data_IF_708372622679
#
_entry.id   IF_708372622679
#
_cell.length_a   1.000
_cell.length_b   1.000
_cell.length_c   1.000
_cell.angle_alpha   90.00
_cell.angle_beta   90.00
_cell.angle_gamma   90.00
#
_symmetry.space_group_name_H-M   'P 1'
#
loop_
_entity.id
_entity.type
_entity.pdbx_description
1 polymer ?
#
# COMPACT_ATOMS: atom_id res chain seq x y z
N UNK A 1 -3.19 17.27 -12.46
CA UNK A 1 -4.25 16.04 -12.74
C UNK A 1 -4.27 15.08 -11.98
N UNK A 2 -5.46 14.07 -12.01
CA UNK A 2 -5.43 12.96 -10.74
C UNK A 2 -5.13 11.94 -11.53
N UNK A 3 -4.51 10.45 -10.81
CA UNK A 3 -3.54 9.29 -11.90
C UNK A 3 -4.90 9.03 -12.64
N UNK A 4 -6.33 9.24 -12.41
CA UNK A 4 -7.31 9.12 -13.19
C UNK A 4 -7.14 9.14 -14.87
N UNK A 5 -7.48 10.57 -14.47
CA UNK A 5 -7.07 11.42 -15.90
C UNK A 5 -6.13 11.21 -16.55
N UNK A 6 -5.07 11.21 -15.94
CA UNK A 6 -3.76 10.50 -16.89
C UNK A 6 -3.56 9.84 -17.88
N UNK A 7 -4.32 8.53 -17.06
CA UNK A 7 -4.60 7.32 -17.59
C UNK A 7 -5.16 7.43 -18.74
N UNK A 8 -6.75 7.87 -18.28
CA UNK A 8 -7.64 7.66 -19.35
C UNK A 8 -7.63 8.62 -20.09
N UNK A 9 -6.69 10.20 -20.37
CA UNK A 9 -6.62 11.07 -21.71
C UNK A 9 -5.96 10.10 -22.59
N UNK A 10 -5.03 8.62 -22.02
CA UNK A 10 -4.36 7.83 -23.27
C UNK A 10 -5.08 6.43 -23.67
N UNK A 11 -5.93 6.21 -23.37
CA UNK A 11 -6.58 5.60 -23.70
C UNK A 11 -7.86 5.51 -24.89
N UNK A 12 -7.97 4.80 -25.70
CA UNK A 12 -9.42 4.93 -26.51
C UNK A 12 -10.68 4.92 -25.80
N UNK A 13 -11.69 5.38 -26.15
CA UNK A 13 -13.31 5.30 -25.23
C UNK A 13 -13.73 3.67 -25.00
N UNK A 14 -13.14 2.56 -26.50
CA UNK A 14 -13.20 1.76 -26.60
C UNK A 14 -12.35 0.32 -25.39
N UNK A 15 -11.16 1.05 -25.19
CA UNK A 15 -10.14 0.51 -24.10
C UNK A 15 -10.67 1.53 -22.56
N UNK A 16 -11.05 2.37 -22.76
CA UNK A 16 -12.05 3.17 -20.87
C UNK A 16 -13.22 1.78 -20.78
N UNK A 17 -13.94 2.16 -21.59
CA UNK A 17 -15.06 1.14 -21.55
C UNK A 17 -14.95 -0.25 -21.10
N UNK A 18 -13.81 -1.18 -21.90
CA UNK A 18 -13.61 -2.57 -21.56
C UNK A 18 -12.61 -2.70 -20.22
N UNK A 19 -12.07 -1.13 -19.41
CA UNK A 19 -11.13 -1.64 -18.75
C UNK A 19 -12.52 -1.33 -17.20
N UNK A 20 -13.67 -0.51 -17.48
CA UNK A 20 -14.57 -0.24 -16.24
C UNK A 20 -15.19 -1.90 -16.58
N UNK A 21 -15.99 -2.34 -17.50
CA UNK A 21 -16.55 -3.85 -17.69
C UNK A 21 -15.53 -4.96 -17.43
N UNK A 22 -14.56 -5.14 -17.28
CA UNK A 22 -13.54 -5.91 -16.73
C UNK A 22 -13.62 -5.74 -15.05
N UNK A 23 -13.28 -4.73 -14.48
CA UNK A 23 -13.54 -4.63 -13.57
C UNK A 23 -14.79 -4.63 -12.52
N UNK A 24 -15.94 -4.51 -13.11
CA UNK A 24 -17.44 -4.88 -12.77
C UNK A 24 -17.23 -6.17 -12.77
N UNK A 25 -16.69 -6.85 -13.89
CA UNK A 25 -16.99 -8.42 -14.07
C UNK A 25 -16.41 -9.08 -13.17
N UNK A 26 -15.20 -7.99 -12.28
CA UNK A 26 -14.32 -9.03 -11.32
C UNK A 26 -14.57 -9.13 -10.02
N UNK A 27 -15.84 -8.34 -9.79
CA UNK A 27 -16.72 -7.93 -8.75
C UNK A 27 -18.23 -8.57 -9.08
N UNK A 28 -18.21 -9.53 -10.03
CA UNK A 28 -19.53 -9.68 -9.97
C UNK A 28 -20.98 -8.44 -10.42
N UNK A 29 -20.21 -7.57 -10.72
CA UNK A 29 -21.28 -6.73 -10.63
C UNK A 29 -22.06 -6.36 -12.24
N UNK A 30 -21.59 -7.36 -13.15
CA UNK A 30 -21.83 -7.74 -14.33
C UNK A 30 -23.45 -8.57 -14.53
N UNK A 31 -23.23 -9.63 -13.82
CA UNK A 31 -24.73 -10.57 -13.02
C UNK A 31 -25.19 -10.41 -12.15
N UNK A 32 -26.81 -10.80 -12.24
CA UNK A 32 -27.43 -10.95 -11.29
C UNK A 32 -27.16 -12.01 -10.17
N UNK A 33 -26.46 -13.02 -10.46
CA UNK A 33 -26.21 -14.12 -9.65
C UNK A 33 -24.41 -13.78 -9.01
N UNK A 34 -24.24 -13.08 -9.75
CA UNK A 34 -22.76 -12.00 -9.19
C UNK A 34 -21.97 -13.05 -9.33
N UNK A 35 -21.74 -13.82 -10.78
CA UNK A 35 -20.60 -14.92 -11.66
C UNK A 35 -20.00 -13.97 -12.48
N UNK A 36 -18.84 -14.52 -12.65
CA UNK A 36 -17.83 -13.70 -14.03
C UNK A 36 -18.49 -14.04 -15.25
N UNK A 37 -18.98 -12.91 -16.29
CA UNK A 37 -19.17 -13.52 -17.63
C UNK A 37 -18.18 -14.03 -18.26
N UNK A 38 -17.86 -14.73 -18.92
CA UNK A 38 -17.26 -14.99 -19.83
C UNK A 38 -16.22 -13.93 -20.70
N UNK A 39 -14.99 -13.56 -21.23
CA UNK A 39 -13.97 -12.17 -21.54
C UNK A 39 -14.82 -12.62 -23.39
N UNK A 40 -15.45 -13.42 -24.13
CA UNK A 40 -15.75 -13.53 -24.89
C UNK A 40 -17.27 -12.11 -24.92
N UNK A 41 -17.73 -12.25 -24.22
CA UNK A 41 -18.77 -11.65 -23.80
C UNK A 41 -19.18 -10.38 -23.25
N UNK A 42 -17.72 -10.03 -22.85
CA UNK A 42 -16.93 -8.82 -22.38
C UNK A 42 -17.07 -7.97 -23.59
N UNK A 43 -16.08 -8.54 -24.61
CA UNK A 43 -15.21 -8.10 -25.66
C UNK A 43 -16.74 -7.98 -26.67
N UNK A 44 -18.02 -8.43 -26.71
CA UNK A 44 -18.96 -8.22 -27.70
C UNK A 44 -19.79 -6.75 -27.02
N UNK A 45 -19.81 -6.66 -25.90
CA UNK A 45 -20.30 -5.55 -24.98
C UNK A 45 -19.44 -4.60 -25.74
N UNK A 46 -18.32 -4.61 -25.93
CA UNK A 46 -17.12 -3.06 -26.12
C UNK A 46 -17.23 -3.48 -27.60
N UNK A 47 -17.89 -4.39 -28.48
CA UNK A 47 -17.73 -3.92 -30.39
C UNK A 47 -16.66 -4.43 -30.86
N UNK A 48 -15.31 -5.27 -29.94
CA UNK A 48 -14.02 -5.82 -29.90
C UNK A 48 -13.87 -7.47 -30.34
N UNK A 49 -12.99 -8.11 -31.21
CA UNK A 49 -12.62 -9.39 -30.94
C UNK A 49 -11.94 -9.52 -28.91
N UNK A 50 -12.57 -10.74 -28.76
CA UNK A 50 -11.82 -11.38 -27.42
C UNK A 50 -10.32 -11.20 -27.58
N UNK A 51 -8.97 -11.53 -28.79
CA UNK A 51 -7.84 -11.40 -29.16
C UNK A 51 -7.19 -9.73 -28.89
N UNK A 52 -8.61 -8.79 -29.42
CA UNK A 52 -8.20 -7.55 -29.33
C UNK A 52 -8.11 -6.76 -27.74
N UNK A 53 -9.19 -7.60 -27.10
CA UNK A 53 -9.79 -7.37 -25.22
C UNK A 53 -7.74 -7.63 -24.38
N UNK A 54 -7.82 -9.15 -25.09
CA UNK A 54 -6.68 -9.59 -24.74
C UNK A 54 -4.91 -8.93 -24.97
N UNK A 55 -5.25 -8.50 -26.00
CA UNK A 55 -3.93 -7.20 -26.40
C UNK A 55 -3.94 -5.94 -25.52
N UNK A 56 -5.22 -5.87 -24.95
CA UNK A 56 -5.66 -4.21 -24.15
C UNK A 56 -4.63 -4.41 -23.15
N UNK A 57 -5.53 -5.54 -22.19
CA UNK A 57 -4.61 -6.03 -20.75
C UNK A 57 -2.93 -5.94 -20.62
N UNK A 58 -2.43 -5.80 -22.25
CA UNK A 58 -0.87 -5.92 -21.95
C UNK A 58 -0.27 -4.62 -21.96
N UNK A 59 -1.71 -3.53 -22.04
CA UNK A 59 -0.79 -1.93 -22.68
C UNK A 59 -0.58 -1.30 -21.40
N UNK A 60 0.57 -0.71 -20.69
CA UNK A 60 0.84 -0.07 -19.83
C UNK A 60 -0.44 1.13 -19.05
N UNK A 61 -0.72 1.92 -19.85
CA UNK A 61 -1.97 2.33 -19.65
C UNK A 61 -3.02 2.00 -18.86
N UNK A 62 -3.32 0.84 -19.58
CA UNK A 62 -4.53 0.75 -19.35
C UNK A 62 -4.58 0.09 -18.62
N UNK A 63 -3.42 -0.98 -17.97
CA UNK A 63 -3.51 -1.63 -17.04
C UNK A 63 -3.22 -0.34 -15.60
N UNK A 64 -2.33 0.83 -15.72
CA UNK A 64 -2.25 1.83 -14.85
C UNK A 64 -3.87 2.11 -14.48
N UNK A 65 -4.98 2.52 -15.47
CA UNK A 65 -6.54 2.97 -15.41
C UNK A 65 -7.02 1.76 -14.75
N UNK A 66 -6.98 0.57 -14.99
CA UNK A 66 -7.61 -0.58 -14.46
C UNK A 66 -7.17 -0.33 -13.05
N UNK A 67 -6.21 -0.52 -12.51
CA UNK A 67 -5.72 -0.33 -11.01
C UNK A 67 -6.19 0.52 -10.46
N UNK A 68 -6.20 1.65 -11.14
CA UNK A 68 -7.08 3.02 -9.97
C UNK A 68 -8.64 2.65 -10.15
N UNK A 69 -9.37 1.76 -10.90
CA UNK A 69 -10.72 1.55 -10.76
C UNK A 69 -10.70 0.98 -9.90
N UNK A 70 -9.96 -0.32 -9.58
CA UNK A 70 -10.22 -1.26 -8.70
C UNK A 70 -9.59 -0.76 -7.28
N UNK A 71 -9.04 0.26 -7.31
CA UNK A 71 -8.45 0.93 -6.21
C UNK A 71 -9.94 1.89 -5.32
N UNK A 72 -10.44 2.45 -6.81
CA UNK A 72 -12.01 3.83 -6.57
C UNK A 72 -12.80 2.49 -6.15
N UNK A 73 -13.30 1.19 -6.53
CA UNK A 73 -14.36 0.55 -6.39
C UNK A 73 -14.07 -0.05 -4.53
N UNK A 74 -12.92 -0.77 -4.58
CA UNK A 74 -12.49 -1.12 -3.19
C UNK A 74 -12.90 -0.40 -2.37
N UNK A 75 -12.31 0.87 -2.32
CA UNK A 75 -12.52 2.09 -1.34
C UNK A 75 -14.22 2.53 -0.91
N UNK A 76 -15.25 1.85 -1.83
CA UNK A 76 -16.43 1.96 -1.56
C UNK A 76 -17.10 0.81 -0.93
N UNK A 77 -16.25 -0.27 -0.50
CA UNK A 77 -16.12 -0.77 0.61
C UNK A 77 -16.07 -1.13 2.32
N UNK A 78 -15.49 0.00 2.06
CA UNK A 78 -15.02 0.72 3.66
C UNK A 78 -15.52 -0.04 4.93
N UNK A 79 -16.89 0.24 4.53
CA UNK A 79 -17.92 0.40 5.59
C UNK A 79 -18.04 -1.27 5.92
N UNK A 80 -18.42 -1.99 4.75
CA UNK A 80 -18.44 -3.56 4.84
C UNK A 80 -17.49 -3.90 5.19
N UNK A 81 -16.20 -4.01 4.75
CA UNK A 81 -14.65 -4.14 5.82
C UNK A 81 -14.92 -3.84 7.02
N UNK A 82 -14.95 -2.75 7.60
CA UNK A 82 -15.04 -2.41 8.78
C UNK A 82 -16.49 -3.20 10.25
N UNK A 83 -17.65 -3.39 8.99
CA UNK A 83 -18.52 -4.38 9.53
C UNK A 83 -17.82 -5.73 9.85
N UNK A 84 -17.19 -6.25 8.78
CA UNK A 84 -16.54 -7.23 8.80
C UNK A 84 -15.37 -7.70 10.13
N UNK A 85 -14.48 -6.49 10.21
CA UNK A 85 -13.33 -6.98 11.01
C UNK A 85 -14.04 -6.34 12.77
N UNK A 86 -15.29 -5.63 12.37
CA UNK A 86 -16.21 -5.65 13.93
C UNK A 86 -16.07 -6.71 14.42
N UNK A 87 -17.06 -7.44 13.40
CA UNK A 87 -17.96 -8.85 13.89
C UNK A 87 -16.98 -9.76 14.23
N UNK A 88 -15.68 -9.99 13.30
CA UNK A 88 -14.31 -10.54 13.85
C UNK A 88 -14.01 -9.93 15.33
N UNK A 89 -13.57 -9.32 15.70
CA UNK A 89 -13.02 -8.15 16.65
C UNK A 89 -14.20 -9.07 17.93
N UNK A 90 -15.69 -8.97 17.83
CA UNK A 90 -16.44 -9.31 19.03
C UNK A 90 -16.75 -10.64 18.53
N UNK A 91 -16.15 -11.35 17.66
CA UNK A 91 -16.27 -12.80 18.42
C UNK A 91 -17.85 -13.17 17.61
N UNK A 92 -18.19 -12.42 16.94
CA UNK A 92 -19.75 -12.76 16.52
C UNK A 92 -19.80 -13.89 14.98
N UNK A 93 -18.67 -14.44 14.39
CA UNK A 93 -18.92 -14.80 13.24
C UNK A 93 -18.46 -16.19 13.77
N UNK A 94 -18.44 -17.26 12.98
CA UNK A 94 -17.40 -19.01 13.43
C UNK A 94 -17.44 -19.30 14.60
N UNK A 95 -16.50 -19.60 15.88
CA UNK A 95 -16.54 -19.92 16.87
C UNK A 95 -17.01 -19.41 18.02
N UNK A 96 -17.45 -17.95 17.30
CA UNK A 96 -17.62 -17.30 18.88
C UNK A 96 -16.44 -16.87 19.42
N UNK A 97 -15.49 -16.55 19.00
CA UNK A 97 -14.54 -16.46 19.42
C UNK A 97 -13.29 -14.86 19.43
N UNK A 98 -13.40 -13.95 20.38
CA UNK A 98 -13.27 -12.54 19.51
C UNK A 98 -11.76 -13.06 18.66
N UNK A 99 -11.32 -12.15 17.78
CA UNK A 99 -10.26 -12.11 17.04
C UNK A 99 -9.25 -11.30 17.41
N UNK A 100 -8.07 -11.69 18.62
CA UNK A 100 -7.01 -10.86 19.18
C UNK A 100 -6.38 -10.08 17.84
N UNK A 101 -6.32 -10.53 16.71
CA UNK A 101 -5.65 -10.04 15.45
C UNK A 101 -6.90 -9.06 14.95
N UNK A 102 -7.53 -9.13 14.71
CA UNK A 102 -8.38 -7.82 14.48
C UNK A 102 -8.55 -6.57 15.64
N UNK A 103 -8.69 -6.90 16.18
CA UNK A 103 -8.20 -6.64 17.89
C UNK A 103 -6.84 -5.25 17.61
N UNK A 104 -5.87 -6.20 17.43
CA UNK A 104 -4.32 -5.40 17.22
C UNK A 104 -4.80 -4.50 15.96
N UNK A 105 -5.82 -4.94 14.39
CA UNK A 105 -5.48 -4.28 13.48
C UNK A 105 -6.46 -2.65 13.51
N UNK A 106 -7.72 -2.88 14.70
CA UNK A 106 -8.24 -1.79 14.81
C UNK A 106 -7.98 -0.97 15.76
N UNK A 107 -6.93 -1.23 16.59
CA UNK A 107 -5.92 -0.50 17.37
C UNK A 107 -4.96 0.09 16.46
N UNK A 108 -4.15 -0.54 15.84
CA UNK A 108 -3.07 0.31 14.88
C UNK A 108 -3.90 1.54 13.90
N UNK A 109 -4.80 0.84 13.21
CA UNK A 109 -6.38 2.24 12.71
C UNK A 109 -6.16 3.04 13.10
N UNK A 110 -6.72 3.18 14.84
CA UNK A 110 -6.30 4.63 14.84
C UNK A 110 -5.00 4.65 15.89
N UNK A 111 -4.15 4.11 16.05
CA UNK A 111 -2.82 4.62 16.02
C UNK A 111 -2.45 4.35 18.00
N UNK A 112 -3.43 3.13 18.95
CA UNK A 112 -3.52 3.17 19.92
C UNK A 112 -2.59 2.22 20.31
N UNK A 113 -1.23 1.63 19.49
CA UNK A 113 -0.42 0.44 19.51
C UNK A 113 0.96 1.42 19.87
N UNK A 114 1.72 1.36 20.64
CA UNK A 114 2.84 1.80 20.60
C UNK A 114 4.61 1.04 20.99
N UNK A 115 5.22 1.41 19.67
CA UNK A 115 5.91 0.71 19.26
C UNK A 115 7.62 0.75 20.55
N UNK A 116 7.95 0.69 21.66
CA UNK A 116 8.72 1.38 22.22
C UNK A 116 10.13 0.42 21.49
N UNK A 117 10.56 1.10 20.95
CA UNK A 117 12.30 0.20 20.49
C UNK A 117 13.71 1.36 21.37
N UNK A 118 14.14 0.50 22.46
CA UNK A 118 15.02 1.06 22.95
C UNK A 118 16.61 0.95 21.91
N UNK A 119 17.09 1.74 21.17
CA UNK A 119 18.26 1.89 20.52
C UNK A 119 19.89 2.09 21.62
N UNK A 120 20.32 0.78 22.05
CA UNK A 120 21.89 0.57 22.47
C UNK A 120 22.19 0.87 21.63
N UNK A 121 23.33 2.36 21.72
CA UNK A 121 24.78 2.63 21.28
C UNK A 121 25.48 2.64 21.64
N UNK A 122 26.11 1.30 21.21
CA UNK A 122 27.35 0.35 21.28
C UNK A 122 28.75 1.13 21.11
N UNK A 123 28.56 2.29 20.67
CA UNK A 123 29.25 3.32 19.96
C UNK A 123 30.36 3.70 21.18
N UNK A 124 29.65 4.43 21.97
CA UNK A 124 30.58 4.70 23.48
C UNK A 124 31.00 3.69 24.02
N UNK A 125 32.08 3.46 23.20
CA UNK A 125 33.65 2.96 23.89
C UNK A 125 34.43 4.00 24.52
N UNK A 126 33.43 4.68 25.25
CA UNK A 126 34.35 6.00 26.33
C UNK A 126 35.60 4.47 27.34
N UNK A 127 36.80 4.67 26.40
CA UNK A 127 37.68 4.36 27.27
C UNK A 127 38.28 5.28 28.20
N UNK A 128 38.34 5.37 28.71
CA UNK A 128 38.61 6.35 29.94
C UNK A 128 40.39 6.83 29.10
N UNK A 129 40.32 7.79 28.81
CA UNK A 129 41.72 8.45 28.14
C UNK A 129 42.39 8.66 29.70
N UNK A 130 43.63 8.27 29.87
CA UNK A 130 44.86 8.38 30.77
C UNK A 130 44.90 9.39 31.05
N UNK A 131 45.27 9.95 32.55
CA UNK A 131 45.84 11.93 32.83
C UNK A 131 47.10 11.93 31.62
N UNK A 132 47.82 11.18 30.93
CA UNK A 132 48.88 11.23 30.10
C UNK A 132 48.56 11.17 28.63
N UNK A 133 47.17 10.55 28.44
CA UNK A 133 46.82 10.81 26.44
C UNK A 133 46.07 12.28 26.94
N UNK A 134 45.22 12.36 28.40
CA UNK A 134 44.34 14.10 28.09
C UNK A 134 45.60 15.02 27.96
N UNK A 135 47.04 15.01 28.99
CA UNK A 135 48.10 16.04 28.45
C UNK A 135 48.31 16.37 27.44
N UNK A 136 48.76 15.50 26.65
CA UNK A 136 49.27 15.13 25.49
C UNK A 136 48.33 15.83 24.14
N UNK A 137 47.12 15.51 24.52
CA UNK A 137 46.47 16.21 23.61
C UNK A 137 45.50 17.49 23.74
N UNK A 138 45.53 18.40 24.96
CA UNK A 138 45.98 19.74 25.30
C UNK A 138 46.96 20.52 24.49
N UNK A 139 48.05 19.65 24.72
CA UNK A 139 49.48 20.08 24.37
C UNK A 139 49.60 20.41 22.89
N UNK A 140 49.07 19.64 22.24
CA UNK A 140 48.51 19.10 20.40
C UNK A 140 47.68 20.40 20.52
N UNK A 141 46.76 20.74 20.84
CA UNK A 141 45.53 21.86 21.01
C UNK A 141 46.28 22.76 20.88
N UNK A 142 47.26 23.11 21.89
CA UNK A 142 47.70 24.34 22.87
C UNK A 142 48.69 24.75 21.26
N UNK A 143 48.89 23.94 20.55
CA UNK A 143 50.19 24.20 19.51
C UNK A 143 49.81 24.78 18.39
N UNK A 144 48.27 24.19 18.27
CA UNK A 144 47.70 23.79 16.85
C UNK A 144 46.87 25.64 16.83
N UNK A 145 46.45 25.96 17.69
CA UNK A 145 45.51 27.21 18.42
C UNK A 145 46.84 27.87 18.55
N UNK A 146 47.79 28.29 18.74
CA UNK A 146 49.00 29.19 19.20
C UNK A 146 49.75 29.44 17.88
N UNK A 147 49.82 28.30 16.72
CA UNK A 147 50.51 28.14 15.71
C UNK A 147 52.02 28.22 15.59
N UNK A 148 52.41 27.63 16.86
CA UNK A 148 53.94 27.17 17.09
C UNK A 148 53.54 25.37 16.59
N UNK A 149 54.87 25.69 15.44
CA UNK A 149 54.90 24.07 14.89
C UNK A 149 56.04 22.86 16.05
#
# INVERSE_FOLDING_TARGET
MSKRDYYKAKLTPQQQRAAELLIDNEFGLLSEDGKKLPMEKIADMCGISRTTLYEFKKIPNFIGYKNYLSDDLLETHREQIYKALLDLALGRVGNKVPSVKALDLYLRRFGLLTDRVEHVDNTSSFTPKSPDEIQAEILKFSRMVNGEE
#
